data_IF_572731958330
#
_entry.id   IF_572731958330
#
_cell.length_a   1.000
_cell.length_b   1.000
_cell.length_c   1.000
_cell.angle_alpha   90.00
_cell.angle_beta   90.00
_cell.angle_gamma   90.00
#
_symmetry.space_group_name_H-M   'P 1'
#
loop_
_entity.id
_entity.type
_entity.pdbx_description
1 polymer ?
#
# COMPACT_ATOMS: atom_id res chain seq x y z
N UNK A 1 12.32 7.92 17.90
CA UNK A 1 12.54 6.56 17.16
C UNK A 1 11.25 5.76 16.92
N UNK A 2 10.94 5.42 16.28
CA UNK A 2 10.08 4.85 15.35
C UNK A 2 10.18 3.52 15.95
N UNK A 3 8.49 2.29 16.24
CA UNK A 3 8.34 1.93 17.69
C UNK A 3 8.21 0.49 16.41
N UNK A 4 9.15 -0.79 16.30
CA UNK A 4 9.32 -1.79 15.22
C UNK A 4 8.30 -2.61 15.81
N UNK A 5 7.32 -2.97 14.86
CA UNK A 5 6.38 -3.42 15.12
C UNK A 5 6.47 -5.83 14.70
N UNK A 6 6.59 -6.26 15.75
CA UNK A 6 6.79 -7.60 15.50
C UNK A 6 5.95 -8.38 14.99
N UNK A 7 6.56 -9.24 14.32
CA UNK A 7 5.17 -10.28 12.81
C UNK A 7 4.54 -10.43 14.11
N UNK A 8 4.40 -11.22 14.89
CA UNK A 8 3.70 -11.92 15.96
C UNK A 8 2.37 -10.52 16.29
N UNK A 9 2.24 -9.71 15.89
CA UNK A 9 1.36 -8.69 15.72
C UNK A 9 0.89 -7.98 14.54
N UNK A 10 1.15 -8.94 13.66
CA UNK A 10 0.83 -8.66 12.09
C UNK A 10 -0.90 -8.51 12.21
N UNK A 11 -1.48 -9.18 12.58
CA UNK A 11 -2.98 -8.64 12.58
C UNK A 11 -3.47 -7.69 13.02
N UNK A 12 -3.00 -7.31 14.16
CA UNK A 12 -3.20 -5.72 14.54
C UNK A 12 -2.23 -4.72 13.60
N UNK A 13 -1.58 -5.33 12.72
CA UNK A 13 -0.92 -3.76 12.00
C UNK A 13 -2.45 -4.04 10.53
N UNK A 14 -2.56 -5.39 10.31
CA UNK A 14 -3.90 -5.53 9.49
C UNK A 14 -5.63 -5.10 10.12
N UNK A 15 -5.74 -4.73 11.08
CA UNK A 15 -6.77 -3.98 11.77
C UNK A 15 -6.76 -2.48 11.11
N UNK A 16 -5.01 -2.20 11.57
CA UNK A 16 -5.18 -0.75 11.13
C UNK A 16 -4.79 -0.40 9.58
N UNK A 17 -4.69 -1.21 9.12
CA UNK A 17 -4.93 -1.08 7.44
C UNK A 17 -6.70 -1.16 7.00
N UNK A 18 -7.24 -2.07 7.65
CA UNK A 18 -8.78 -2.20 7.74
C UNK A 18 -9.17 -0.92 7.96
N UNK A 19 -9.24 -0.75 9.34
CA UNK A 19 -9.58 0.59 9.87
C UNK A 19 -9.53 2.00 8.63
N UNK A 20 -8.16 1.68 8.18
CA UNK A 20 -8.07 3.08 7.36
C UNK A 20 -8.31 2.82 5.94
N UNK A 21 -8.84 2.05 5.84
CA UNK A 21 -9.23 1.85 4.06
C UNK A 21 -10.70 1.43 3.66
N UNK A 22 -11.19 1.04 4.83
CA UNK A 22 -12.91 0.21 4.76
C UNK A 22 -13.60 1.77 4.30
N UNK A 23 -13.39 2.90 5.53
CA UNK A 23 -14.16 4.07 5.02
C UNK A 23 -13.46 5.25 4.03
N UNK A 24 -12.56 4.74 3.38
CA UNK A 24 -12.17 5.87 2.67
C UNK A 24 -12.50 6.05 1.18
N UNK A 25 -12.69 7.15 0.84
CA UNK A 25 -12.41 7.27 -0.87
C UNK A 25 -11.49 6.59 -1.49
N UNK A 26 -10.71 5.38 -1.44
CA UNK A 26 -10.08 4.48 -2.23
C UNK A 26 -10.69 4.49 -3.36
N UNK A 27 -9.89 4.86 -4.71
CA UNK A 27 -10.34 4.67 -6.25
C UNK A 27 -10.58 3.11 -6.68
N UNK A 28 -9.65 2.20 -6.42
CA UNK A 28 -8.86 1.38 -6.85
C UNK A 28 -10.02 0.27 -5.74
N UNK A 29 -9.97 0.27 -4.50
CA UNK A 29 -11.07 -0.65 -3.82
C UNK A 29 -12.45 -0.17 -4.58
N UNK A 30 -12.55 1.00 -4.64
CA UNK A 30 -13.99 1.39 -5.15
C UNK A 30 -14.35 0.67 -6.70
N UNK A 31 -13.49 0.68 -7.74
CA UNK A 31 -13.22 0.08 -8.55
C UNK A 31 -13.44 -1.61 -9.17
N UNK A 32 -13.12 -2.27 -8.24
CA UNK A 32 -12.76 -3.55 -7.97
C UNK A 32 -14.24 -4.20 -7.25
N UNK A 33 -14.49 -3.27 -6.63
CA UNK A 33 -15.57 -4.03 -5.27
C UNK A 33 -16.73 -3.09 -5.14
N UNK A 34 -17.23 -2.28 -6.11
CA UNK A 34 -18.19 -0.96 -5.85
C UNK A 34 -19.76 -1.94 -6.47
N UNK A 35 -19.94 -3.12 -7.02
CA UNK A 35 -20.75 -3.42 -7.86
C UNK A 35 -21.16 -4.92 -6.79
N UNK A 36 -20.51 -5.10 -5.74
CA UNK A 36 -20.40 -6.46 -4.82
C UNK A 36 -21.43 -6.04 -3.53
N UNK A 37 -22.39 -6.57 -3.17
CA UNK A 37 -23.26 -6.85 -2.07
C UNK A 37 -22.70 -6.51 -1.08
N UNK A 38 -21.29 -7.00 -0.80
CA UNK A 38 -20.51 -6.82 0.46
C UNK A 38 -19.22 -6.21 0.08
N UNK A 39 -19.18 -5.16 -0.65
CA UNK A 39 -18.44 -3.84 -1.17
C UNK A 39 -17.25 -4.44 -0.13
N UNK A 40 -17.82 -3.33 0.77
CA UNK A 40 -16.69 -2.71 2.09
C UNK A 40 -16.09 -3.81 2.84
N UNK A 41 -16.63 -4.90 3.17
CA UNK A 41 -16.50 -6.28 3.76
C UNK A 41 -14.89 -7.04 2.93
N UNK A 42 -15.65 -6.96 1.00
CA UNK A 42 -14.00 -7.75 0.24
C UNK A 42 -12.93 -6.05 0.35
N UNK A 43 -13.59 -5.13 -0.09
CA UNK A 43 -12.23 -4.45 0.37
C UNK A 43 -11.74 -4.15 1.68
N UNK A 44 -11.96 -4.25 2.73
CA UNK A 44 -11.18 -4.18 4.17
C UNK A 44 -10.28 -5.77 4.35
N UNK A 45 -10.94 -6.75 3.87
CA UNK A 45 -10.21 -8.14 3.23
C UNK A 45 -9.08 -7.96 2.27
N UNK A 46 -9.43 -7.31 1.26
CA UNK A 46 -8.16 -7.05 0.32
C UNK A 46 -7.08 -6.03 1.21
N UNK A 47 -7.54 -4.73 1.48
CA UNK A 47 -6.19 -4.53 2.45
C UNK A 47 -5.85 -5.05 3.27
N UNK A 48 -6.24 -6.35 4.62
CA UNK A 48 -5.88 -6.89 5.19
C UNK A 48 -4.94 -7.95 5.05
N UNK A 49 -5.27 -8.05 3.10
CA UNK A 49 -4.18 -9.04 2.40
C UNK A 49 -3.06 -8.86 1.79
N UNK A 50 -3.00 -7.61 1.61
CA UNK A 50 -1.61 -6.97 1.70
C UNK A 50 -0.82 -6.66 2.50
N UNK A 51 -1.40 -6.40 3.64
CA UNK A 51 -0.39 -6.35 5.02
C UNK A 51 0.12 -7.93 5.47
N UNK A 52 -0.94 -8.84 5.48
CA UNK A 52 -0.63 -10.62 5.52
C UNK A 52 -0.08 -11.23 5.11
N UNK A 53 0.31 -11.06 3.77
CA UNK A 53 0.48 -11.63 2.99
C UNK A 53 2.43 -11.19 2.79
N UNK A 54 2.49 -10.17 3.29
CA UNK A 54 4.36 -9.43 3.12
C UNK A 54 5.23 -10.29 3.91
N UNK A 55 6.48 -10.63 3.16
CA UNK A 55 7.53 -10.98 3.38
C UNK A 55 7.79 -10.57 4.83
N UNK A 56 7.91 -11.92 5.82
CA UNK A 56 8.75 -11.36 7.56
C UNK A 56 9.53 -10.57 7.18
N UNK A 57 10.27 -10.35 6.30
CA UNK A 57 11.81 -9.41 5.68
C UNK A 57 11.16 -8.01 5.76
N UNK A 58 10.28 -7.47 5.30
CA UNK A 58 9.23 -6.22 5.49
C UNK A 58 9.36 -5.53 7.12
N UNK A 59 9.83 -4.54 6.89
CA UNK A 59 9.38 -3.21 7.92
C UNK A 59 8.68 -3.26 8.66
N UNK A 60 8.41 -3.44 9.79
CA UNK A 60 6.55 -2.75 9.94
C UNK A 60 7.10 -1.99 11.32
N UNK A 61 6.34 -0.61 11.00
CA UNK A 61 6.80 0.53 11.63
C UNK A 61 5.58 1.23 12.21
N UNK A 62 5.32 1.77 13.62
CA UNK A 62 4.12 2.14 14.49
C UNK A 62 4.84 3.69 15.01
N UNK A 63 4.43 4.31 15.59
CA UNK A 63 4.60 5.69 16.37
C UNK A 63 4.29 5.10 17.73
N UNK A 64 3.43 4.18 18.44
CA UNK A 64 3.79 3.94 19.58
C UNK A 64 3.76 2.18 19.49
N UNK A 65 3.50 1.37 20.53
CA UNK A 65 2.97 0.37 20.46
C UNK A 65 1.12 0.19 20.79
N UNK A 66 0.59 1.59 20.43
CA UNK A 66 -0.92 1.59 20.34
C UNK A 66 -1.21 1.42 19.01
N UNK A 67 0.00 1.41 18.13
CA UNK A 67 -0.79 1.55 16.84
C UNK A 67 -1.60 2.03 15.83
N UNK A 68 -1.69 3.54 16.59
CA UNK A 68 -2.30 4.50 15.81
C UNK A 68 -2.35 4.88 14.11
N UNK A 69 -1.04 4.45 13.95
CA UNK A 69 -0.65 4.42 12.92
C UNK A 69 0.46 3.45 12.43
N UNK A 70 0.63 2.86 10.80
CA UNK A 70 1.79 2.15 11.10
C UNK A 70 2.40 2.41 9.15
N UNK A 71 3.50 2.11 9.02
CA UNK A 71 3.68 1.91 7.29
C UNK A 71 4.89 0.53 7.79
N UNK A 72 4.37 -0.02 6.40
CA UNK A 72 5.52 -1.38 5.78
C UNK A 72 6.32 -0.81 4.62
N UNK A 73 7.73 -1.32 4.89
CA UNK A 73 8.72 -0.43 3.82
C UNK A 73 9.59 -2.19 3.42
N UNK A 74 9.44 -2.32 2.69
CA UNK A 74 10.81 -2.97 1.96
C UNK A 74 11.92 -3.09 1.95
N UNK A 75 13.25 -3.06 2.75
CA UNK A 75 14.34 -2.95 2.44
C UNK A 75 15.04 -3.26 1.10
N UNK A 76 16.03 -2.68 0.54
CA UNK A 76 16.99 -2.90 -0.66
C UNK A 76 16.90 -4.30 -0.67
N UNK A 77 17.51 -4.58 -1.80
CA UNK A 77 17.16 -6.29 -2.54
C UNK A 77 16.53 -6.80 -2.28
N UNK A 78 15.17 -6.70 -1.40
CA UNK A 78 13.78 -7.74 -1.55
C UNK A 78 13.88 -7.67 -2.69
N UNK A 79 13.55 -9.05 -3.18
CA UNK A 79 12.03 -9.44 -4.53
C UNK A 79 10.57 -8.90 -3.79
N UNK A 80 10.45 -7.93 -4.59
CA UNK A 80 8.97 -7.65 -4.21
C UNK A 80 7.53 -8.25 -5.20
N UNK A 81 7.91 -9.10 -6.13
CA UNK A 81 7.28 -10.17 -7.38
C UNK A 81 6.92 -11.53 -6.05
N UNK A 82 7.63 -11.88 -5.06
CA UNK A 82 7.59 -13.13 -4.38
C UNK A 82 5.92 -12.53 -3.15
N UNK A 83 5.95 -11.38 -3.08
CA UNK A 83 4.83 -11.07 -2.07
C UNK A 83 3.59 -10.68 -2.10
N UNK A 84 3.16 -10.88 -3.78
CA UNK A 84 1.81 -10.37 -3.63
C UNK A 84 1.02 -11.88 -4.17
N UNK A 85 1.10 -12.57 -3.48
CA UNK A 85 -0.21 -13.47 -3.01
C UNK A 85 -1.36 -12.77 -2.97
N UNK A 86 -2.30 -12.20 -3.83
CA UNK A 86 -3.57 -11.77 -3.40
C UNK A 86 -4.43 -12.17 -3.63
N UNK A 87 -4.35 -13.62 -3.49
CA UNK A 87 -5.53 -15.47 -3.01
C UNK A 87 -5.69 -14.83 -1.82
N UNK A 88 -6.00 -14.08 -0.76
CA UNK A 88 -7.21 -14.47 0.55
C UNK A 88 -8.53 -14.26 -0.34
N UNK A 89 -8.59 -13.44 -1.21
CA UNK A 89 -10.20 -13.43 -1.66
C UNK A 89 -10.47 -14.50 -2.48
N UNK A 90 -11.16 -15.75 -2.16
CA UNK A 90 -11.72 -16.89 -2.98
C UNK A 90 -12.49 -16.36 -4.00
N UNK A 91 -12.51 -17.06 -5.24
CA UNK A 91 -13.56 -16.50 -6.18
C UNK A 91 -14.94 -17.06 -5.77
N UNK A 92 -14.99 -17.67 -5.10
CA UNK A 92 -16.34 -17.69 -4.34
C UNK A 92 -17.07 -17.19 -3.66
N UNK A 93 -16.42 -15.93 -3.38
CA UNK A 93 -16.76 -14.60 -2.28
C UNK A 93 -17.50 -14.00 -3.50
N UNK A 94 -16.82 -14.08 -4.54
CA UNK A 94 -17.20 -12.66 -5.51
C UNK A 94 -18.79 -13.10 -5.85
N UNK A 95 -19.89 -12.29 -6.10
CA UNK A 95 -21.17 -12.16 -6.86
C UNK A 95 -21.04 -12.00 -8.08
N UNK A 96 -20.34 -11.16 -8.45
CA UNK A 96 -20.40 -10.14 -9.88
C UNK A 96 -19.42 -10.77 -10.45
N UNK A 97 -19.25 -11.60 -11.70
CA UNK A 97 -17.82 -11.92 -12.04
C UNK A 97 -17.33 -11.12 -12.76
N UNK A 98 -17.77 -9.95 -13.21
CA UNK A 98 -16.78 -8.87 -13.30
C UNK A 98 -15.83 -8.37 -12.39
N UNK A 99 -15.99 -8.84 -11.11
CA UNK A 99 -14.87 -8.62 -10.00
C UNK A 99 -14.27 -8.80 -10.66
N UNK A 100 -13.59 -10.38 -10.50
CA UNK A 100 -12.40 -11.04 -10.90
C UNK A 100 -11.63 -10.22 -11.88
N UNK A 101 -12.22 -9.96 -13.48
CA UNK A 101 -11.71 -9.44 -14.62
C UNK A 101 -10.78 -7.51 -13.71
N UNK A 102 -11.66 -7.06 -12.94
CA UNK A 102 -11.34 -5.90 -12.59
C UNK A 102 -9.87 -6.01 -11.60
N UNK A 103 -10.06 -7.10 -10.76
CA UNK A 103 -8.91 -7.40 -9.82
C UNK A 103 -7.30 -7.65 -10.57
N UNK A 104 -7.64 -8.54 -11.66
CA UNK A 104 -7.12 -8.72 -12.58
C UNK A 104 -6.27 -7.45 -13.34
N UNK A 105 -6.80 -6.93 -13.95
CA UNK A 105 -6.52 -5.46 -14.72
C UNK A 105 -5.86 -4.49 -13.51
N UNK A 106 -5.93 -4.54 -12.11
CA UNK A 106 -5.35 -3.63 -11.38
C UNK A 106 -4.14 -4.38 -11.11
N UNK A 107 -3.85 -5.91 -11.10
CA UNK A 107 -3.00 -6.28 -11.00
C UNK A 107 -1.70 -6.48 -12.05
N UNK A 108 -2.38 -6.40 -13.16
CA UNK A 108 -1.33 -6.52 -14.33
C UNK A 108 -0.82 -5.03 -14.47
N UNK A 109 -1.07 -4.02 -13.85
CA UNK A 109 -1.05 -2.54 -13.64
C UNK A 109 0.14 -2.46 -12.34
N UNK A 110 0.17 -3.07 -11.44
CA UNK A 110 0.76 -3.11 -10.29
C UNK A 110 2.01 -3.72 -10.77
N UNK A 111 1.97 -5.03 -11.03
CA UNK A 111 3.04 -5.83 -11.87
C UNK A 111 4.17 -5.26 -12.80
N UNK A 112 3.61 -4.28 -13.70
CA UNK A 112 4.31 -3.81 -14.90
C UNK A 112 4.86 -2.78 -14.32
N UNK A 113 4.32 -1.66 -13.28
CA UNK A 113 4.79 -0.69 -12.70
C UNK A 113 6.29 -0.96 -11.07
N UNK A 114 5.79 -2.42 -11.00
CA UNK A 114 6.56 -2.64 -9.67
C UNK A 114 8.29 -3.67 -10.97
N UNK A 115 7.52 -3.63 -12.25
CA UNK A 115 8.74 -4.37 -12.89
C UNK A 115 9.82 -2.72 -13.85
N UNK A 116 8.60 -2.02 -13.81
CA UNK A 116 9.58 -0.51 -14.29
C UNK A 116 10.45 0.28 -13.24
N UNK A 117 10.13 0.33 -12.10
CA UNK A 117 10.99 0.45 -10.54
C UNK A 117 11.95 -0.71 -10.59
N UNK A 118 12.33 -1.30 -11.74
CA UNK A 118 13.42 -2.26 -11.57
C UNK A 118 13.85 -3.25 -10.22
N UNK A 119 14.75 -4.05 -10.40
CA UNK A 119 15.42 -4.83 -9.41
C UNK A 119 16.66 -3.78 -8.72
N UNK A 120 16.56 -2.64 -9.03
CA UNK A 120 17.86 -1.52 -7.72
C UNK A 120 17.70 -1.52 -6.71
N UNK A 121 18.54 -1.87 -6.02
CA UNK A 121 18.77 -1.37 -4.37
C UNK A 121 17.83 -0.05 -4.25
N UNK A 122 16.38 -0.20 -3.64
CA UNK A 122 15.87 0.87 -3.29
C UNK A 122 15.13 0.56 -1.62
N UNK A 123 14.79 1.16 -0.95
CA UNK A 123 13.67 1.63 -0.35
C UNK A 123 12.23 1.40 -0.86
N UNK A 124 11.51 0.78 -1.04
CA UNK A 124 10.19 0.44 -0.81
C UNK A 124 8.75 0.98 0.13
N UNK A 125 8.11 1.85 -0.05
CA UNK A 125 7.48 2.34 0.36
C UNK A 125 6.10 1.08 0.07
N UNK A 126 5.72 0.34 0.62
CA UNK A 126 4.37 -0.67 0.62
C UNK A 126 3.34 -0.27 0.64
N UNK A 127 3.14 0.41 2.10
CA UNK A 127 1.73 0.64 2.79
C UNK A 127 1.99 1.99 4.17
N UNK A 128 0.99 2.87 4.15
CA UNK A 128 1.39 3.46 5.09
C UNK A 128 -0.41 3.79 5.55
N UNK A 129 -0.58 3.46 6.77
CA UNK A 129 -2.28 3.53 7.36
C UNK A 129 -2.41 4.18 8.37
N UNK A 130 -3.34 5.05 8.71
CA UNK A 130 -3.77 6.10 10.12
C UNK A 130 -4.83 5.26 10.32
N UNK A 131 -5.45 5.38 11.67
CA UNK A 131 -6.51 5.32 12.01
C UNK A 131 -7.65 6.04 11.82
N UNK A 132 -8.57 6.55 11.36
CA UNK A 132 -9.62 7.22 11.28
C UNK A 132 -9.53 8.64 11.94
N UNK A 133 -9.66 7.80 13.47
CA UNK A 133 -9.36 9.00 14.41
C UNK A 133 -7.88 9.98 14.99
N UNK A 134 -7.50 9.42 14.08
CA UNK A 134 -6.00 10.18 14.42
C UNK A 134 -5.03 10.67 12.79
N UNK A 135 -6.34 11.17 11.75
CA UNK A 135 -6.24 11.35 10.32
C UNK A 135 -6.09 13.67 10.77
N UNK A 136 -5.45 13.68 10.06
CA UNK A 136 -5.46 15.05 10.47
C UNK A 136 -3.90 15.87 11.36
N UNK A 137 -3.64 14.39 11.82
CA UNK A 137 -2.29 14.55 13.13
C UNK A 137 -0.98 14.48 12.42
N UNK A 138 -0.55 14.68 11.73
CA UNK A 138 0.96 14.34 11.03
C UNK A 138 1.11 13.22 11.09
N UNK A 139 0.41 11.72 11.53
CA UNK A 139 0.97 10.88 11.96
C UNK A 139 1.63 10.32 10.66
N UNK A 140 1.62 10.29 9.21
CA UNK A 140 2.16 9.80 8.39
C UNK A 140 3.01 10.19 8.11
N UNK A 141 2.96 11.78 8.46
CA UNK A 141 4.40 12.43 7.96
C UNK A 141 5.70 11.94 9.50
N UNK A 142 5.30 11.63 10.30
CA UNK A 142 5.90 10.81 11.42
C UNK A 142 6.53 9.61 10.88
N UNK A 143 6.32 9.18 10.38
CA UNK A 143 6.21 7.39 9.98
C UNK A 143 7.52 7.28 8.79
N UNK A 144 7.18 8.34 8.17
CA UNK A 144 7.48 8.33 6.49
C UNK A 144 8.95 9.14 6.73
N UNK A 145 9.02 10.37 7.25
CA UNK A 145 10.85 11.21 7.52
C UNK A 145 11.46 10.80 8.04
N UNK A 146 11.56 9.48 8.97
CA UNK A 146 12.81 8.91 9.20
C UNK A 146 13.26 7.87 8.58
N UNK A 147 12.11 7.18 7.94
CA UNK A 147 12.85 6.39 6.37
C UNK A 147 13.41 6.46 5.48
N UNK A 148 12.66 8.07 4.89
CA UNK A 148 12.98 8.98 3.82
C UNK A 148 15.14 9.83 4.18
N UNK A 149 15.07 10.02 5.68
CA UNK A 149 16.54 10.59 6.35
C UNK A 149 17.38 8.77 6.64
N UNK A 150 16.62 7.93 6.52
CA UNK A 150 17.58 6.44 6.85
C UNK A 150 18.18 6.51 5.44
N UNK A 151 17.08 6.41 4.09
CA UNK A 151 17.46 6.24 2.68
C UNK A 151 18.45 7.15 2.21
N UNK A 152 18.19 8.64 2.94
CA UNK A 152 18.86 9.89 2.16
C UNK A 152 20.42 9.33 3.10
N UNK A 153 20.86 9.49 4.04
CA UNK A 153 22.06 8.42 4.60
C UNK A 153 22.66 7.47 4.03
N UNK A 154 22.09 6.55 3.28
CA UNK A 154 22.34 5.27 2.75
C UNK A 154 22.37 5.45 0.95
N UNK A 155 22.59 6.86 0.86
CA UNK A 155 22.60 7.40 -0.68
C UNK A 155 21.65 6.02 -1.25
N UNK A 156 20.21 5.53 -1.08
CA UNK A 156 19.46 4.66 -1.61
C UNK A 156 17.98 5.24 -1.97
N UNK A 157 17.71 5.53 -2.96
CA UNK A 157 16.15 6.06 -3.60
C UNK A 157 15.22 4.88 -2.63
N UNK A 158 14.09 6.20 -2.77
CA UNK A 158 12.72 5.50 -1.96
C UNK A 158 11.99 5.45 -3.54
N UNK A 159 11.02 4.93 -3.31
CA UNK A 159 10.00 4.24 -4.40
C UNK A 159 8.86 4.05 -3.77
N UNK A 160 7.67 4.34 -4.53
CA UNK A 160 5.96 4.03 -4.19
C UNK A 160 5.15 3.89 -5.19
N UNK A 161 4.26 3.42 -4.98
CA UNK A 161 3.02 2.95 -6.16
C UNK A 161 1.64 3.34 -5.15
N UNK A 162 1.27 4.39 -5.74
CA UNK A 162 0.04 4.92 -5.42
C UNK A 162 -1.18 5.58 -6.81
N UNK A 163 -2.65 5.21 -6.04
CA UNK A 163 -3.53 5.40 -6.80
C UNK A 163 -4.16 6.65 -7.18
N UNK A 164 -3.98 7.12 -6.10
CA UNK A 164 -4.78 8.78 -5.80
C UNK A 164 -3.78 9.96 -5.92
N UNK A 165 -4.86 10.83 -6.63
CA UNK A 165 -3.80 11.94 -7.39
C UNK A 165 -3.25 12.85 -5.67
N UNK A 166 -4.43 13.07 -4.81
CA UNK A 166 -4.48 13.13 -3.29
C UNK A 166 -2.93 12.91 -2.76
N UNK A 167 -3.00 11.40 -2.98
CA UNK A 167 -1.91 10.89 -2.18
C UNK A 167 -0.27 11.33 -3.00
N UNK A 168 -0.52 11.43 -4.53
CA UNK A 168 0.48 11.91 -4.95
C UNK A 168 0.92 13.44 -4.83
N UNK A 169 -0.10 14.29 -4.46
CA UNK A 169 0.59 15.82 -4.20
C UNK A 169 1.16 15.73 -2.82
N UNK A 170 0.32 14.35 -1.70
CA UNK A 170 1.46 14.55 -0.21
C UNK A 170 2.97 13.82 -0.69
N UNK A 171 3.11 12.77 -1.41
CA UNK A 171 4.37 12.42 -1.60
C UNK A 171 5.03 13.47 -2.31
N UNK A 172 4.65 14.35 -3.11
CA UNK A 172 5.40 14.85 -3.78
C UNK A 172 6.17 16.11 -2.89
N UNK A 173 5.14 16.80 -1.40
CA UNK A 173 5.58 17.42 -0.71
C UNK A 173 6.44 16.76 0.31
N UNK A 174 7.15 15.34 0.26
CA UNK A 174 8.06 14.77 0.94
C UNK A 174 9.52 14.45 -0.28
N UNK A 175 9.62 15.12 -1.29
CA UNK A 175 10.06 15.04 -2.44
C UNK A 175 10.34 14.13 -3.23
N UNK A 176 8.87 13.30 -3.41
CA UNK A 176 9.00 12.28 -4.70
C UNK A 176 8.65 12.87 -5.81
N UNK A 177 9.13 12.22 -7.04
CA UNK A 177 8.29 12.54 -8.13
C UNK A 177 7.87 10.96 -9.07
N UNK A 178 6.73 11.98 -9.77
CA UNK A 178 6.24 10.92 -9.96
C UNK A 178 7.29 10.20 -11.78
N UNK A 179 7.27 9.24 -11.32
CA UNK A 179 8.82 8.59 -12.97
C UNK A 179 7.41 8.08 -13.89
N UNK A 180 6.96 6.85 -13.81
CA UNK A 180 5.41 6.51 -14.52
C UNK A 180 3.82 6.69 -13.63
N UNK A 181 3.11 6.46 -14.80
CA UNK A 181 1.31 6.70 -14.83
C UNK A 181 1.09 5.60 -15.65
N UNK A 182 0.61 4.64 -15.19
CA UNK A 182 -0.57 3.59 -15.71
C UNK A 182 -1.89 3.67 -15.90
N UNK A 183 -2.95 3.88 -16.88
CA UNK A 183 -4.06 3.36 -16.63
C UNK A 183 -4.60 2.21 -16.15
N UNK A 184 -6.08 2.07 -15.42
CA UNK A 184 -6.13 0.86 -15.25
C UNK A 184 -7.43 0.44 -16.16
N UNK A 185 -7.06 -0.83 -17.42
CA UNK A 185 -8.23 -0.89 -18.19
C UNK A 185 -10.14 -0.97 -17.61
N UNK A 186 -10.04 -0.63 -18.54
CA UNK A 186 -12.01 -0.28 -18.03
C UNK A 186 -12.55 0.30 -16.82
N UNK A 187 -10.98 1.32 -16.67
CA UNK A 187 -11.47 2.60 -15.52
C UNK A 187 -10.89 3.98 -15.77
N UNK A 188 -11.15 4.77 -15.10
CA UNK A 188 -11.14 6.22 -15.33
C UNK A 188 -9.89 6.03 -14.30
N UNK A 189 -9.34 5.63 -13.46
CA UNK A 189 -8.14 5.68 -12.50
C UNK A 189 -6.72 5.19 -13.26
N UNK A 190 -5.93 5.66 -12.59
CA UNK A 190 -4.44 5.73 -12.82
C UNK A 190 -3.68 5.03 -11.39
N UNK A 191 -3.01 4.22 -11.79
CA UNK A 191 -1.92 4.24 -10.53
C UNK A 191 -0.19 5.27 -11.55
N UNK A 192 0.56 5.66 -10.51
CA UNK A 192 1.15 6.90 -10.27
C UNK A 192 2.75 5.60 -9.42
N UNK A 193 3.76 5.32 -10.29
CA UNK A 193 5.09 4.95 -9.67
C UNK A 193 5.87 6.10 -9.18
N UNK A 194 6.13 6.47 -8.32
CA UNK A 194 6.86 7.54 -7.80
C UNK A 194 8.54 7.28 -6.86
N UNK A 195 9.28 8.14 -6.93
CA UNK A 195 11.53 7.69 -6.72
C UNK A 195 11.12 9.06 -6.29
N UNK A 196 12.06 9.12 -5.27
CA UNK A 196 12.70 10.19 -4.57
C UNK A 196 14.16 9.28 -4.41
#
# INVERSE_FOLDING_TARGET
MLYEVPLSRIDEVADVSDAAFIGCNDPIGNFMFQNEPNHLLLKGRFFRSIVTSCSPKALRHALSPDLEAVSIWFPPGMDHSEDVDLDPLSTQDFVNPGTIEKMQAVNDVIAALTEHLGQESQWYLHLVAVRPQFRGLRYSSLLIRPMLAKAEEENIPCTLITQSLENVRKYEHWGFKVVKEMPVSCSQDKFFSMRK
#
